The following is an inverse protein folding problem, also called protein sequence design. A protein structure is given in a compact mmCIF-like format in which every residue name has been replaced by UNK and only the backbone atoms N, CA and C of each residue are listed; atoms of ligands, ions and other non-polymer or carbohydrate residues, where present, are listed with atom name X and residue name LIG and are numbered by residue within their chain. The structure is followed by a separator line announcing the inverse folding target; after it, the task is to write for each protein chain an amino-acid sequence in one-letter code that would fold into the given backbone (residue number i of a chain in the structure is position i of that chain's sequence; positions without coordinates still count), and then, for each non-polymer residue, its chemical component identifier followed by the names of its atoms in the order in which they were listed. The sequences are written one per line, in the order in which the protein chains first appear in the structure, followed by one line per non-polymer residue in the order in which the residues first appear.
data_IF_896550081439
#
_entry.id   IF_896550081439
#
_cell.length_a   1.000
_cell.length_b   1.000
_cell.length_c   1.000
_cell.angle_alpha   90.00
_cell.angle_beta   90.00
_cell.angle_gamma   90.00
#
_symmetry.space_group_name_H-M   'P 1'
#
loop_
_entity.id
_entity.type
_entity.pdbx_description
1 polymer ?
#
# COMPACT_ATOMS: atom_id res chain seq x y z
N UNK A 1 -35.36 23.40 11.29
CA UNK A 1 -35.31 25.16 10.16
C UNK A 1 -35.03 24.34 9.18
N UNK A 2 -34.93 23.12 8.40
CA UNK A 2 -35.22 22.69 7.27
C UNK A 2 -36.48 22.44 6.36
N UNK A 3 -37.05 21.31 7.18
CA UNK A 3 -38.35 21.17 6.90
C UNK A 3 -39.14 22.25 6.28
N UNK A 4 -39.25 23.24 7.16
CA UNK A 4 -40.45 24.27 7.20
C UNK A 4 -39.77 24.94 5.37
N UNK A 5 -38.77 24.80 5.07
CA UNK A 5 -37.82 25.54 4.10
C UNK A 5 -38.28 24.60 2.67
N UNK A 6 -37.80 23.49 2.81
CA UNK A 6 -38.32 22.47 1.76
C UNK A 6 -38.99 21.32 1.60
N UNK A 7 -40.26 21.67 2.76
CA UNK A 7 -41.24 20.54 3.08
C UNK A 7 -41.20 19.27 2.35
N UNK A 8 -39.51 18.97 2.70
CA UNK A 8 -39.28 17.36 2.99
C UNK A 8 -39.12 17.08 4.40
N UNK A 9 -39.68 16.44 5.05
CA UNK A 9 -39.66 15.88 6.40
C UNK A 9 -37.90 15.19 6.74
N UNK A 10 -37.17 15.86 7.76
CA UNK A 10 -35.77 15.19 8.29
C UNK A 10 -35.81 14.03 9.05
N UNK A 11 -35.05 12.89 8.35
CA UNK A 11 -35.15 11.80 9.03
C UNK A 11 -33.88 11.60 10.53
N UNK A 12 -33.63 13.09 10.72
CA UNK A 12 -32.31 13.27 12.07
C UNK A 12 -30.88 14.00 11.54
N UNK A 13 -30.76 14.20 12.21
CA UNK A 13 -28.97 14.99 11.76
C UNK A 13 -28.14 13.75 12.15
N UNK A 14 -27.51 13.60 11.67
CA UNK A 14 -25.94 12.65 11.75
C UNK A 14 -24.96 14.06 12.34
N UNK A 15 -24.74 13.95 13.74
CA UNK A 15 -23.28 14.26 14.16
C UNK A 15 -22.11 13.86 13.59
N UNK A 16 -21.24 14.97 13.59
CA UNK A 16 -19.59 14.56 13.40
C UNK A 16 -19.14 13.70 14.23
N UNK A 17 -18.56 12.49 13.57
CA UNK A 17 -18.35 11.79 14.87
C UNK A 17 -16.44 11.86 14.12
N UNK A 18 -16.09 12.55 15.50
CA UNK A 18 -14.64 12.50 16.02
C UNK A 18 -13.67 10.96 15.66
N UNK A 19 -12.61 10.82 15.58
CA UNK A 19 -11.79 9.40 15.96
C UNK A 19 -12.17 8.50 14.85
N UNK A 20 -13.33 8.68 14.08
CA UNK A 20 -14.12 7.64 13.99
C UNK A 20 -12.42 6.64 12.68
N UNK A 21 -11.90 6.61 12.07
CA UNK A 21 -10.15 6.44 11.77
C UNK A 21 -10.97 5.23 10.53
N UNK A 22 -11.87 5.79 9.75
CA UNK A 22 -12.29 4.85 8.21
C UNK A 22 -11.18 5.40 7.12
N UNK A 23 -10.82 4.69 6.26
CA UNK A 23 -10.13 4.79 5.27
C UNK A 23 -10.60 5.87 4.75
N UNK A 24 -10.04 7.01 3.96
CA UNK A 24 -10.44 8.29 3.31
C UNK A 24 -10.36 7.47 2.13
N UNK A 25 -11.17 8.06 1.12
CA UNK A 25 -10.89 7.27 -0.50
C UNK A 25 -10.53 8.84 -1.73
N UNK A 26 -10.47 9.81 -0.97
CA UNK A 26 -10.55 11.20 -1.96
C UNK A 26 -9.42 11.51 -1.47
N UNK A 27 -8.33 12.12 -2.54
CA UNK A 27 -6.53 12.37 -2.60
C UNK A 27 -6.79 13.89 -2.02
N UNK A 28 -7.49 14.40 -0.98
CA UNK A 28 -6.66 15.19 -0.01
C UNK A 28 -6.01 15.02 1.29
N UNK A 29 -5.97 13.66 1.10
CA UNK A 29 -5.17 12.68 2.38
C UNK A 29 -3.60 12.99 1.84
N UNK A 30 -3.28 13.17 0.74
CA UNK A 30 -2.19 12.85 0.19
C UNK A 30 -1.17 13.89 0.50
N UNK A 31 -1.79 15.32 -0.11
CA UNK A 31 -0.95 16.62 0.08
C UNK A 31 -0.44 16.39 1.73
N UNK A 32 -1.09 16.34 2.88
CA UNK A 32 -1.38 16.11 3.63
C UNK A 32 -0.18 14.87 4.18
N UNK A 33 -0.23 13.74 3.84
CA UNK A 33 0.40 12.64 4.48
C UNK A 33 2.02 12.75 3.32
N UNK A 34 1.58 13.63 2.21
CA UNK A 34 3.12 13.87 1.37
C UNK A 34 3.86 15.43 2.38
N UNK A 35 3.01 16.36 2.57
CA UNK A 35 4.36 17.33 3.59
C UNK A 35 4.37 16.37 5.56
N UNK A 36 3.56 15.41 5.76
CA UNK A 36 3.72 15.10 7.00
C UNK A 36 4.66 13.55 6.74
N UNK A 37 5.48 13.28 5.77
CA UNK A 37 6.07 11.63 5.14
C UNK A 37 7.17 12.03 5.09
N UNK A 38 8.11 12.99 5.66
CA UNK A 38 9.82 13.35 6.07
C UNK A 38 10.04 12.35 7.19
N UNK A 39 9.35 11.78 8.02
CA UNK A 39 9.77 11.81 9.16
C UNK A 39 9.38 10.17 9.69
N UNK A 40 10.13 9.26 10.22
CA UNK A 40 9.63 8.18 10.23
C UNK A 40 9.21 8.37 11.86
N UNK A 41 8.08 7.48 11.75
CA UNK A 41 7.28 7.33 13.15
C UNK A 41 7.41 5.97 13.79
N UNK A 42 8.26 5.94 14.86
CA UNK A 42 7.74 4.70 15.55
C UNK A 42 6.31 5.10 16.44
N UNK A 43 5.37 3.87 16.58
CA UNK A 43 4.47 3.99 17.60
C UNK A 43 5.02 3.18 18.81
N UNK A 44 4.99 4.09 19.83
CA UNK A 44 5.45 3.58 21.08
C UNK A 44 4.40 2.81 21.66
N UNK A 45 4.61 1.52 22.28
CA UNK A 45 4.20 0.51 22.69
C UNK A 45 3.03 1.21 23.54
N UNK A 46 1.58 1.18 23.20
CA UNK A 46 0.42 1.25 24.29
C UNK A 46 -0.28 2.37 23.82
N UNK A 47 -0.19 3.00 22.89
CA UNK A 47 -1.69 4.20 22.28
C UNK A 47 -1.53 3.45 20.66
N UNK A 48 -3.08 3.45 20.59
CA UNK A 48 -3.31 3.13 19.64
C UNK A 48 -3.00 4.47 18.65
N UNK A 49 -2.12 4.18 17.29
CA UNK A 49 -1.77 5.82 16.68
C UNK A 49 -3.16 6.16 16.08
N UNK A 50 -2.83 7.44 16.22
CA UNK A 50 -4.09 8.87 15.61
C UNK A 50 -3.48 8.59 14.10
N UNK A 51 -5.02 8.45 13.54
CA UNK A 51 -5.00 8.51 12.04
C UNK A 51 -4.33 9.41 11.16
N UNK A 52 -4.07 10.39 11.94
CA UNK A 52 -3.43 11.88 11.50
C UNK A 52 -2.53 12.56 12.52
N UNK A 53 -1.43 12.18 11.89
CA UNK A 53 -0.01 12.18 12.67
C UNK A 53 0.42 13.68 12.62
N UNK A 54 -0.32 14.89 12.09
CA UNK A 54 0.17 15.96 11.53
C UNK A 54 0.38 16.99 12.78
N UNK A 55 -0.29 16.96 13.42
CA UNK A 55 0.24 18.17 14.55
C UNK A 55 0.11 17.84 15.81
N UNK A 56 0.86 18.19 16.77
CA UNK A 56 0.68 18.28 18.24
C UNK A 56 -0.44 19.11 18.57
N UNK A 57 -0.93 18.78 20.01
CA UNK A 57 -1.89 19.58 20.11
C UNK A 57 -2.22 20.99 20.20
N UNK A 58 -1.07 21.40 19.67
CA UNK A 58 -0.49 22.61 20.24
C UNK A 58 0.43 23.03 18.60
N UNK A 59 -0.22 22.84 17.68
CA UNK A 59 0.46 22.67 16.36
C UNK A 59 1.45 23.56 16.09
N UNK A 60 2.51 22.39 16.73
CA UNK A 60 3.47 23.05 15.70
C UNK A 60 4.57 21.50 15.68
N UNK A 61 5.44 22.27 14.79
CA UNK A 61 6.50 21.05 14.21
C UNK A 61 6.92 20.07 15.48
N UNK A 62 7.32 19.01 15.09
CA UNK A 62 8.29 17.92 16.26
C UNK A 62 9.63 18.28 15.43
N UNK A 63 10.96 18.47 15.98
CA UNK A 63 12.06 17.79 15.07
C UNK A 63 12.51 16.68 15.74
N UNK A 64 13.10 15.97 14.65
CA UNK A 64 13.46 14.68 14.60
C UNK A 64 15.08 14.56 15.30
N UNK A 65 15.10 13.75 16.63
CA UNK A 65 16.73 13.63 17.05
C UNK A 65 17.43 12.90 15.95
N UNK A 66 16.77 12.06 15.39
CA UNK A 66 17.60 10.66 14.34
C UNK A 66 17.98 11.25 13.26
N UNK A 67 17.58 12.67 12.75
CA UNK A 67 18.79 12.83 11.48
C UNK A 67 20.13 13.52 11.37
N UNK A 68 20.45 13.33 12.32
CA UNK A 68 22.03 14.11 12.80
C UNK A 68 22.95 12.48 13.11
N UNK A 69 22.69 11.96 12.00
CA UNK A 69 24.31 11.09 12.03
C UNK A 69 24.85 11.02 10.76
N UNK A 70 25.97 11.96 10.86
CA UNK A 70 27.36 11.87 9.99
C UNK A 70 27.83 10.42 9.98
N UNK A 71 28.22 9.65 8.94
CA UNK A 71 29.17 8.54 8.62
C UNK A 71 28.45 7.33 8.02
N UNK A 72 28.95 7.41 6.67
CA UNK A 72 28.83 6.01 6.05
C UNK A 72 29.73 4.97 6.72
N UNK A 73 29.65 4.56 7.80
CA UNK A 73 30.29 2.95 8.01
C UNK A 73 29.11 2.30 8.93
N UNK A 74 28.50 0.96 8.35
CA UNK A 74 27.91 -0.07 8.97
C UNK A 74 26.13 -0.06 9.19
N UNK A 75 25.83 -0.31 8.58
CA UNK A 75 24.29 -0.67 8.84
C UNK A 75 23.85 -1.90 10.19
N UNK A 76 24.47 -2.75 10.36
CA UNK A 76 25.17 -3.85 11.20
C UNK A 76 24.66 -3.51 12.77
N UNK A 77 24.66 -2.41 13.62
CA UNK A 77 24.95 -1.66 15.05
C UNK A 77 23.27 -1.09 15.51
N UNK A 78 22.62 -0.96 14.51
CA UNK A 78 20.93 -0.27 15.04
C UNK A 78 20.37 -1.68 16.20
N UNK A 79 19.82 -1.33 16.84
CA UNK A 79 19.23 -2.54 17.94
C UNK A 79 18.47 -3.16 17.31
N UNK A 80 18.25 -4.60 17.13
CA UNK A 80 17.79 -5.76 16.62
C UNK A 80 16.32 -5.69 16.56
N UNK A 81 15.92 -4.33 17.71
CA UNK A 81 14.78 -4.64 18.32
C UNK A 81 13.80 -3.38 17.63
N UNK A 82 14.43 -2.55 17.04
CA UNK A 82 13.84 -1.29 16.13
C UNK A 82 12.85 -1.70 15.16
N UNK A 83 11.97 -0.73 15.11
CA UNK A 83 10.65 -1.10 14.25
C UNK A 83 11.78 -0.62 12.37
N UNK A 84 10.90 -1.79 11.30
CA UNK A 84 11.38 -1.85 10.32
C UNK A 84 10.66 -0.68 9.23
N UNK A 85 11.47 0.25 9.03
CA UNK A 85 11.73 1.38 8.00
C UNK A 85 10.73 1.18 6.44
N UNK A 86 9.64 1.84 6.22
CA UNK A 86 9.13 1.17 5.04
C UNK A 86 8.79 2.31 4.16
N UNK A 87 9.80 2.67 3.05
CA UNK A 87 9.41 3.93 2.19
C UNK A 87 8.62 3.08 1.07
N UNK A 88 7.10 4.04 1.46
CA UNK A 88 6.10 3.97 -0.04
C UNK A 88 6.48 5.53 -0.72
N UNK A 89 6.90 4.94 -2.32
CA UNK A 89 6.96 6.46 -2.97
C UNK A 89 6.19 7.00 -3.54
N UNK A 90 5.92 8.43 -3.02
CA UNK A 90 5.11 8.93 -3.54
C UNK A 90 4.81 8.99 -4.57
N UNK A 91 4.28 8.64 -5.40
CA UNK A 91 3.94 8.75 -6.72
C UNK A 91 3.02 9.92 -7.10
N UNK A 92 3.21 10.58 -7.95
CA UNK A 92 2.05 11.97 -8.52
C UNK A 92 0.48 11.38 -8.31
N UNK A 93 0.54 10.42 -9.39
CA UNK A 93 -0.97 9.61 -9.52
C UNK A 93 -1.23 8.79 -8.69
N UNK A 94 -0.31 8.16 -7.56
CA UNK A 94 -0.68 7.73 -6.55
C UNK A 94 -2.11 6.54 -6.53
N UNK A 95 -2.42 6.10 -6.31
CA UNK A 95 -3.90 5.20 -5.98
C UNK A 95 -3.63 4.26 -5.11
N UNK A 96 -5.26 4.34 -4.44
CA UNK A 96 -5.65 3.19 -3.27
C UNK A 96 -4.43 3.36 -2.18
N UNK A 97 -4.49 4.46 -1.36
CA UNK A 97 -3.44 5.13 -0.33
C UNK A 97 -3.88 3.73 1.19
N UNK A 98 -4.83 3.45 1.05
CA UNK A 98 -5.46 2.53 2.07
C UNK A 98 -4.73 1.43 2.15
N UNK A 99 -4.40 0.99 0.92
CA UNK A 99 -3.20 -0.08 1.00
C UNK A 99 -2.33 -0.48 2.03
N UNK A 100 -2.18 0.69 2.46
CA UNK A 100 -1.12 0.90 3.00
C UNK A 100 -1.26 1.17 4.72
N UNK A 101 -2.14 1.33 4.98
CA UNK A 101 -3.05 1.75 7.07
C UNK A 101 -2.69 0.95 7.17
N UNK A 102 -3.08 -0.58 6.94
CA UNK A 102 -2.54 -1.86 7.82
C UNK A 102 -0.93 -2.26 8.41
N UNK A 103 -0.25 -1.54 7.27
CA UNK A 103 1.53 -1.72 7.19
C UNK A 103 1.04 -0.43 8.58
N UNK A 104 1.03 0.91 8.28
CA UNK A 104 1.05 1.93 9.45
C UNK A 104 0.69 1.42 11.02
N UNK A 105 -0.30 0.69 10.52
CA UNK A 105 -0.52 0.61 12.03
C UNK A 105 -0.02 -1.03 13.16
N UNK A 106 0.96 -1.44 12.20
CA UNK A 106 2.18 -2.14 12.59
C UNK A 106 2.74 -1.95 13.83
N UNK A 107 3.16 -2.07 14.78
CA UNK A 107 3.83 -1.68 15.92
C UNK A 107 5.17 -2.23 15.50
N UNK A 108 5.73 -2.59 14.93
CA UNK A 108 6.56 -3.51 14.45
C UNK A 108 7.06 -2.84 13.13
N UNK A 109 6.58 -1.47 12.60
CA UNK A 109 6.52 -1.29 11.25
C UNK A 109 7.10 0.79 11.64
N UNK A 110 7.55 1.34 10.56
CA UNK A 110 7.77 2.74 10.81
C UNK A 110 7.15 2.92 9.47
N UNK A 111 6.57 3.29 9.00
CA UNK A 111 6.41 3.71 7.52
C UNK A 111 5.99 5.15 7.45
N UNK A 112 6.63 5.83 6.06
CA UNK A 112 6.64 6.97 5.46
C UNK A 112 6.54 6.80 3.93
N UNK A 113 5.91 8.38 3.30
CA UNK A 113 5.88 8.20 1.85
C UNK A 113 6.88 9.44 1.71
N UNK A 114 7.83 8.84 0.73
CA UNK A 114 9.09 9.58 0.12
C UNK A 114 8.68 9.63 -1.05
N UNK A 115 9.69 10.45 -1.29
CA UNK A 115 10.27 11.43 -2.62
C UNK A 115 11.10 11.83 -3.35
N UNK A 116 11.62 11.55 -1.99
CA UNK A 116 13.86 11.71 -2.20
C UNK A 116 14.64 10.56 -1.77
N UNK A 117 15.68 10.98 -3.10
CA UNK A 117 16.23 9.74 -2.74
C UNK A 117 17.35 9.40 -1.33
N UNK A 118 17.44 10.08 -0.66
CA UNK A 118 17.87 10.05 0.46
C UNK A 118 16.80 8.63 1.03
N UNK A 119 15.98 9.45 1.21
CA UNK A 119 14.76 8.30 2.14
C UNK A 119 14.84 6.92 1.78
N UNK A 120 14.83 6.91 0.15
CA UNK A 120 14.64 5.70 -0.22
C UNK A 120 16.19 5.12 0.43
N UNK A 121 17.44 5.42 0.20
CA UNK A 121 18.49 4.91 0.85
C UNK A 121 17.99 4.46 2.37
N UNK A 122 17.57 5.34 2.86
CA UNK A 122 17.73 5.28 4.50
C UNK A 122 16.04 4.00 4.72
N UNK A 123 15.92 3.54 3.49
CA UNK A 123 14.22 2.42 4.15
C UNK A 123 15.22 0.97 3.82
N UNK A 124 14.50 0.31 4.95
CA UNK A 124 14.70 -0.89 4.77
C UNK A 124 14.14 -2.43 3.65
N UNK A 125 12.82 -1.41 3.60
CA UNK A 125 11.71 -2.06 2.78
C UNK A 125 11.08 -1.12 1.98
N UNK A 126 11.29 -1.02 0.36
CA UNK A 126 11.09 0.18 -0.68
C UNK A 126 9.91 -0.25 -1.00
N UNK A 127 8.36 0.44 -1.08
CA UNK A 127 6.95 0.26 -2.02
C UNK A 127 7.11 0.69 -3.00
N UNK A 128 6.63 1.00 -4.23
CA UNK A 128 6.17 1.23 -5.15
C UNK A 128 4.75 0.86 -5.13
N UNK A 129 4.11 1.71 -5.11
CA UNK A 129 2.83 1.84 -5.20
C UNK A 129 1.91 1.52 -6.47
N UNK A 130 0.68 1.49 -6.18
CA UNK A 130 -0.48 1.84 -7.13
C UNK A 130 -0.41 3.02 -8.02
N UNK A 131 -1.08 3.02 -9.04
CA UNK A 131 -1.02 4.30 -9.71
C UNK A 131 -1.82 4.29 -11.02
N UNK A 132 -2.51 5.35 -11.33
CA UNK A 132 -3.27 5.71 -12.10
C UNK A 132 -2.91 6.16 -13.70
N UNK A 133 -1.44 6.21 -13.63
CA UNK A 133 -0.80 6.61 -14.65
C UNK A 133 0.95 5.68 -14.70
N UNK A 134 0.88 4.78 -14.97
CA UNK A 134 1.76 4.04 -14.70
C UNK A 134 3.32 4.23 -15.77
N UNK A 135 2.66 5.03 -16.40
CA UNK A 135 4.04 5.45 -17.73
C UNK A 135 4.56 6.95 -17.33
N UNK A 136 4.03 7.19 -16.50
CA UNK A 136 4.47 9.21 -16.60
C UNK A 136 4.83 9.08 -15.50
N UNK A 137 4.77 8.20 -14.19
CA UNK A 137 4.92 8.15 -12.97
C UNK A 137 5.89 7.29 -12.68
N UNK A 138 6.66 6.32 -14.03
CA UNK A 138 7.80 5.78 -14.45
C UNK A 138 8.84 7.08 -14.83
N UNK A 139 8.53 7.84 -15.38
CA UNK A 139 9.22 8.82 -15.71
C UNK A 139 9.16 9.91 -14.85
N UNK A 140 8.38 10.06 -14.17
CA UNK A 140 8.69 10.74 -13.23
C UNK A 140 9.72 10.31 -12.18
N UNK A 141 9.77 9.23 -11.76
CA UNK A 141 10.69 8.61 -11.06
C UNK A 141 12.30 8.79 -11.51
N UNK A 142 12.39 8.40 -12.94
CA UNK A 142 13.73 8.67 -13.45
C UNK A 142 13.88 10.97 -13.61
N UNK A 143 13.41 11.28 -13.74
CA UNK A 143 13.08 12.92 -13.44
C UNK A 143 13.60 13.46 -11.94
N UNK A 144 13.29 12.40 -10.79
CA UNK A 144 13.05 12.66 -9.72
C UNK A 144 14.29 11.78 -8.62
N UNK A 145 15.44 11.29 -9.82
CA UNK A 145 16.46 10.74 -9.42
C UNK A 145 15.92 9.24 -8.55
N UNK A 146 14.95 9.10 -7.98
CA UNK A 146 14.55 7.97 -7.31
C UNK A 146 15.11 6.56 -7.97
N UNK A 147 15.58 5.89 -9.30
CA UNK A 147 15.92 5.29 -9.94
C UNK A 147 17.25 4.20 -9.63
N UNK A 148 18.21 5.59 -9.37
CA UNK A 148 19.40 5.12 -8.80
C UNK A 148 19.70 4.33 -7.40
N UNK A 149 18.97 5.39 -6.22
CA UNK A 149 18.95 4.59 -5.18
C UNK A 149 17.74 3.08 -4.85
N UNK A 150 16.89 3.16 -6.11
CA UNK A 150 16.14 2.31 -6.19
C UNK A 150 17.52 0.87 -6.24
N UNK A 151 17.79 1.17 -7.16
CA UNK A 151 19.31 0.08 -7.88
C UNK A 151 20.20 -0.31 -6.68
N UNK A 152 20.83 0.78 -6.19
CA UNK A 152 21.72 0.36 -5.23
C UNK A 152 20.93 -0.08 -4.21
N UNK A 153 19.81 0.34 -3.44
CA UNK A 153 18.57 -0.84 -2.35
C UNK A 153 18.78 -1.92 -3.16
N UNK A 154 17.89 -2.65 -4.01
CA UNK A 154 18.57 -3.85 -4.77
C UNK A 154 19.54 -4.53 -4.28
N UNK A 155 20.74 -3.68 -4.80
CA UNK A 155 22.45 -4.41 -5.24
C UNK A 155 22.97 -4.39 -3.50
N UNK A 156 22.46 -3.92 -2.78
CA UNK A 156 22.52 -4.32 -1.14
C UNK A 156 21.70 -5.47 -0.80
N UNK A 157 20.72 -5.59 -1.67
CA UNK A 157 19.64 -7.08 -1.05
C UNK A 157 18.93 -6.31 0.03
N UNK A 158 18.40 -4.91 -0.14
CA UNK A 158 17.29 -4.36 0.16
C UNK A 158 16.03 -5.10 -0.29
N UNK A 159 15.12 -4.79 0.62
CA UNK A 159 13.84 -5.29 0.42
C UNK A 159 12.74 -4.43 -1.05
N UNK A 160 12.09 -4.96 -1.57
CA UNK A 160 11.31 -3.89 -2.44
C UNK A 160 9.91 -4.70 -2.62
N UNK A 161 8.85 -4.24 -2.78
CA UNK A 161 7.70 -4.55 -3.68
C UNK A 161 6.91 -3.80 -4.26
N UNK A 162 5.99 -4.12 -4.77
CA UNK A 162 5.18 -3.33 -6.24
C UNK A 162 3.81 -3.73 -5.95
N UNK A 163 3.20 -2.49 -5.94
CA UNK A 163 1.51 -3.38 -6.01
C UNK A 163 1.11 -2.36 -7.34
N UNK A 164 0.04 -3.65 -7.78
CA UNK A 164 -0.42 -2.92 -9.43
C UNK A 164 0.29 -1.98 -10.30
N UNK A 165 0.53 -0.76 -10.35
CA UNK A 165 1.23 -0.16 -11.65
C UNK A 165 2.46 -0.16 -11.03
N UNK A 166 2.48 -0.23 -9.52
CA UNK A 166 4.42 -0.60 -8.96
C UNK A 166 4.92 -1.87 -9.61
N UNK A 167 4.22 -2.74 -9.50
CA UNK A 167 4.40 -4.04 -9.99
C UNK A 167 4.48 -3.95 -11.33
N UNK A 168 3.39 -3.63 -12.34
CA UNK A 168 4.18 -3.17 -13.97
C UNK A 168 5.72 -2.74 -13.81
N UNK A 169 5.91 -1.20 -13.28
CA UNK A 169 7.25 -0.59 -12.82
C UNK A 169 8.22 -1.46 -13.09
N UNK A 170 8.19 -2.23 -12.17
CA UNK A 170 9.39 -3.46 -11.54
C UNK A 170 9.47 -4.42 -12.67
N UNK A 171 9.02 -4.62 -13.89
CA UNK A 171 8.97 -4.98 -15.03
C UNK A 171 10.30 -4.30 -15.92
N UNK A 172 10.79 -5.90 -16.80
CA UNK A 172 12.01 -5.16 -17.80
C UNK A 172 11.19 -3.85 -19.23
N UNK A 173 9.43 -4.19 -18.75
CA UNK A 173 9.57 -3.20 -20.35
C UNK A 173 7.37 -3.18 -19.99
N UNK A 174 6.91 -1.93 -20.49
CA UNK A 174 5.92 -1.91 -20.34
C UNK A 174 5.30 -1.30 -21.69
N UNK A 175 4.25 -2.26 -22.36
CA UNK A 175 4.05 -1.61 -24.05
C UNK A 175 2.45 -1.20 -23.46
N UNK A 176 2.39 0.17 -24.17
CA UNK A 176 1.22 0.74 -24.71
C UNK A 176 0.68 0.68 -26.16
N UNK A 177 0.12 -0.02 -26.63
CA UNK A 177 -0.15 -0.37 -28.38
C UNK A 177 -1.12 0.33 -28.13
N UNK A 178 -1.99 1.08 -27.64
CA UNK A 178 -3.08 1.60 -27.63
C UNK A 178 -3.43 3.07 -27.10
N UNK A 179 -2.21 3.24 -27.00
CA UNK A 179 -2.15 4.60 -25.89
C UNK A 179 -3.17 4.90 -24.83
N UNK A 180 -3.34 3.81 -24.15
CA UNK A 180 -4.25 3.77 -23.25
C UNK A 180 -3.71 4.86 -21.91
N UNK A 181 -2.77 4.63 -21.70
CA UNK A 181 -2.25 6.04 -20.89
C UNK A 181 -1.62 6.93 -21.57
N UNK A 182 -1.44 7.22 -23.04
CA UNK A 182 -0.71 8.09 -23.47
C UNK A 182 -1.60 9.10 -24.72
N UNK A 183 -2.85 8.97 -24.28
CA UNK A 183 -3.91 9.79 -25.06
C UNK A 183 -3.98 9.27 -26.62
N UNK A 184 -4.25 7.95 -26.37
CA UNK A 184 -4.02 7.00 -27.90
C UNK A 184 -2.94 7.13 -28.65
N UNK A 185 -2.11 7.73 -28.46
CA UNK A 185 -0.88 7.35 -28.64
C UNK A 185 0.02 6.17 -28.53
N UNK A 186 0.69 5.01 -29.78
CA UNK A 186 1.11 4.19 -29.21
C UNK A 186 2.22 4.58 -28.71
N UNK A 187 3.06 3.71 -27.61
CA UNK A 187 4.29 4.07 -26.74
C UNK A 187 4.99 2.54 -25.89
N UNK A 188 5.66 3.30 -25.77
CA UNK A 188 6.38 1.71 -25.29
C UNK A 188 7.83 2.41 -23.95
N UNK A 189 8.13 1.93 -22.30
CA UNK A 189 9.31 2.23 -21.92
C UNK A 189 9.49 1.35 -21.12
N UNK A 190 10.72 1.50 -21.27
CA UNK A 190 11.70 0.19 -20.13
C UNK A 190 11.08 0.57 -18.56
N UNK A 191 10.74 -0.56 -18.13
CA UNK A 191 10.65 -0.41 -16.62
C UNK A 191 12.16 -0.43 -15.84
N UNK A 192 11.88 -0.55 -14.33
CA UNK A 192 12.69 -1.01 -13.86
C UNK A 192 14.67 -2.66 -13.42
N UNK A 193 13.47 -3.32 -14.67
CA UNK A 193 14.20 -4.48 -14.82
C UNK A 193 14.85 -5.54 -13.82
N UNK A 194 13.39 -5.47 -12.69
CA UNK A 194 14.05 -5.90 -11.14
C UNK A 194 13.29 -7.15 -11.22
N UNK A 195 12.69 -7.60 -12.18
CA UNK A 195 11.49 -8.72 -12.39
C UNK A 195 11.88 -8.60 -13.77
N UNK A 196 11.88 -10.06 -14.33
CA UNK A 196 11.96 -10.49 -15.68
C UNK A 196 10.75 -10.63 -15.99
N UNK A 197 9.50 -10.10 -16.35
CA UNK A 197 8.64 -9.83 -16.65
C UNK A 197 7.78 -8.90 -17.21
N UNK A 198 7.01 -8.85 -18.10
CA UNK A 198 6.50 -7.41 -19.41
C UNK A 198 5.11 -7.24 -18.84
N UNK A 199 4.96 -5.91 -19.19
CA UNK A 199 3.31 -5.69 -18.83
C UNK A 199 3.07 -4.90 -20.66
N UNK A 200 1.74 -5.82 -21.16
CA UNK A 200 1.26 -4.97 -22.29
C UNK A 200 -0.21 -4.00 -21.36
N UNK A 201 -0.40 -2.70 -21.81
CA UNK A 201 -1.18 -2.21 -21.21
C UNK A 201 -2.61 -2.38 -22.31
N UNK A 202 -3.68 -2.25 -21.62
CA UNK A 202 -4.84 -3.07 -22.35
C UNK A 202 -5.92 -2.45 -21.71
N UNK A 203 -6.55 -1.68 -23.05
CA UNK A 203 -8.13 -0.73 -22.75
C UNK A 203 -9.30 -1.00 -21.95
N UNK A 204 -8.70 -2.28 -21.21
CA UNK A 204 -10.23 -3.22 -20.60
C UNK A 204 -9.34 -3.20 -19.19
N UNK A 205 -10.45 -2.61 -18.22
CA UNK A 205 -9.92 -2.64 -16.78
C UNK A 205 -10.70 -3.38 -16.23
N UNK A 206 -9.75 -3.93 -15.38
CA UNK A 206 -10.13 -5.12 -14.58
C UNK A 206 -10.47 -4.47 -13.54
N UNK A 207 -11.23 -4.97 -12.34
CA UNK A 207 -11.98 -4.65 -11.45
C UNK A 207 -12.74 -5.65 -10.43
N UNK A 208 -12.38 -6.68 -9.74
CA UNK A 208 -12.51 -7.92 -9.20
C UNK A 208 -12.33 -8.06 -8.32
N UNK A 209 -13.20 -8.44 -6.67
CA UNK A 209 -12.56 -9.18 -5.64
C UNK A 209 -11.63 -10.06 -6.48
N UNK A 210 -10.28 -10.88 -5.43
CA UNK A 210 -9.95 -11.75 -5.32
C UNK A 210 -9.56 -12.59 -3.96
N UNK A 211 -9.27 -13.85 -4.14
CA UNK A 211 -8.62 -14.55 -3.18
C UNK A 211 -7.67 -15.42 -3.83
N UNK A 212 -6.57 -15.05 -2.98
CA UNK A 212 -5.22 -16.11 -3.22
C UNK A 212 -4.65 -16.70 -2.34
N UNK A 213 -3.61 -17.69 -2.97
CA UNK A 213 -2.81 -18.60 -2.35
C UNK A 213 -1.59 -18.42 -2.45
N UNK A 214 -0.26 -18.18 -1.96
CA UNK A 214 1.18 -18.00 -1.88
C UNK A 214 1.89 -19.66 -3.20
N UNK A 215 1.99 -19.29 -3.77
CA UNK A 215 2.53 -20.70 -4.45
C UNK A 215 4.15 -20.47 -4.15
N UNK A 216 4.87 -19.35 -4.28
CA UNK A 216 6.12 -19.29 -3.57
C UNK A 216 6.53 -19.53 -2.51
N UNK A 217 7.19 -20.22 -2.20
CA UNK A 217 7.41 -20.40 -0.90
C UNK A 217 8.24 -19.42 0.12
N UNK A 218 8.37 -18.59 -0.65
CA UNK A 218 9.68 -17.52 -0.30
C UNK A 218 9.47 -16.37 -1.03
N UNK A 219 9.12 -14.64 0.47
CA UNK A 219 9.28 -13.40 0.01
C UNK A 219 10.24 -13.16 0.93
N UNK A 220 11.16 -12.57 0.24
CA UNK A 220 12.81 -11.62 0.82
C UNK A 220 13.61 -12.71 1.73
N UNK A 221 13.40 -14.10 0.52
CA UNK A 221 14.05 -15.07 0.98
C UNK A 221 13.62 -15.70 2.60
N UNK A 222 12.62 -15.40 2.72
CA UNK A 222 11.65 -16.29 4.09
C UNK A 222 10.82 -17.24 3.60
N UNK A 223 10.69 -18.01 4.44
CA UNK A 223 9.67 -18.61 3.77
C UNK A 223 8.26 -18.52 4.22
N UNK A 224 7.46 -18.23 3.61
CA UNK A 224 6.00 -17.27 3.83
C UNK A 224 4.77 -18.80 3.13
N UNK A 225 5.35 -20.21 3.10
CA UNK A 225 4.11 -20.92 2.82
C UNK A 225 2.84 -20.94 3.46
N UNK A 226 2.37 -21.66 2.46
CA UNK A 226 0.42 -21.34 3.08
C UNK A 226 0.08 -20.39 3.67
N UNK A 227 0.43 -19.31 3.45
CA UNK A 227 -0.23 -17.76 3.25
C UNK A 227 -1.52 -17.89 2.48
N UNK A 228 -2.56 -17.51 2.37
CA UNK A 228 -3.53 -17.39 2.00
C UNK A 228 -3.42 -15.56 1.95
N UNK A 229 -4.42 -14.82 1.16
CA UNK A 229 -4.73 -13.73 1.34
C UNK A 229 -6.76 -13.12 0.45
N UNK A 230 -6.59 -12.14 0.69
CA UNK A 230 -7.90 -11.49 -0.24
C UNK A 230 -7.66 -10.42 -0.42
N UNK A 231 -8.21 -9.34 -1.43
CA UNK A 231 -7.98 -8.29 -1.94
C UNK A 231 -8.73 -8.22 -2.97
N UNK A 232 -8.82 -7.14 -3.77
CA UNK A 232 -8.90 -6.80 -5.51
C UNK A 232 -7.98 -6.72 -6.05
N UNK A 233 -8.33 -6.93 -7.13
CA UNK A 233 -7.77 -5.91 -8.62
C UNK A 233 -8.28 -5.15 -8.93
N UNK A 234 -7.39 -4.16 -9.71
CA UNK A 234 -7.81 -2.69 -10.41
C UNK A 234 -6.57 -2.46 -11.05
N UNK A 235 -6.84 -2.81 -12.22
CA UNK A 235 -5.93 -2.74 -13.18
C UNK A 235 -6.05 -2.84 -14.66
N UNK A 236 -4.99 -1.75 -15.18
CA UNK A 236 -4.95 -2.30 -16.93
C UNK A 236 -3.45 -2.84 -17.25
N UNK A 237 -3.81 -3.69 -18.28
CA UNK A 237 -2.59 -4.56 -18.83
C UNK A 237 -2.69 -6.11 -18.37
N UNK A 238 -1.51 -6.38 -19.15
CA UNK A 238 -1.77 -8.26 -18.91
C UNK A 238 -0.32 -8.24 -18.71
N UNK A 239 0.25 -9.15 -17.57
CA UNK A 239 1.90 -9.36 -17.47
C UNK A 239 1.86 -10.73 -18.36
N UNK A 240 3.02 -10.66 -19.12
CA UNK A 240 3.74 -11.99 -19.45
C UNK A 240 5.39 -12.19 -18.82
N UNK A 241 5.32 -13.62 -18.30
CA UNK A 241 6.81 -13.73 -17.91
C UNK A 241 7.57 -14.25 -18.21
N UNK A 242 9.06 -14.00 -18.40
CA UNK A 242 10.20 -15.14 -19.05
C UNK A 242 10.38 -16.05 -18.49
N UNK A 243 10.40 -17.20 -19.61
CA UNK A 243 10.19 -18.71 -18.91
C UNK A 243 11.19 -19.19 -17.59
N UNK A 244 11.95 -18.34 -16.99
CA UNK A 244 12.42 -18.61 -15.98
C UNK A 244 11.67 -17.96 -14.51
N UNK A 245 10.10 -17.02 -14.78
CA UNK A 245 9.75 -16.31 -13.89
C UNK A 245 8.65 -17.28 -13.54
N UNK A 246 8.36 -17.64 -12.41
CA UNK A 246 7.33 -17.91 -11.41
C UNK A 246 6.22 -17.09 -11.05
N UNK A 247 4.90 -16.83 -11.03
CA UNK A 247 4.15 -16.16 -10.81
C UNK A 247 4.40 -16.14 -8.54
N UNK A 248 4.30 -15.25 -8.18
CA UNK A 248 4.08 -15.57 -6.99
C UNK A 248 2.94 -16.05 -5.87
N UNK A 249 1.83 -16.01 -6.87
CA UNK A 249 0.31 -16.16 -6.05
C UNK A 249 -0.50 -17.10 -7.53
N UNK A 250 -1.26 -18.16 -7.08
CA UNK A 250 -2.34 -18.19 -7.85
C UNK A 250 -3.76 -17.34 -7.11
N UNK A 251 -4.70 -16.93 -7.67
CA UNK A 251 -5.63 -16.04 -7.68
C UNK A 251 -6.72 -16.74 -7.84
N UNK A 252 -8.10 -16.67 -7.63
CA UNK A 252 -9.15 -16.77 -8.01
C UNK A 252 -10.26 -15.80 -7.78
N UNK A 253 -10.76 -14.71 -9.25
CA UNK A 253 -11.46 -14.25 -9.10
C UNK A 253 -12.99 -13.84 -8.59
N UNK A 254 -13.99 -13.20 -8.08
CA UNK A 254 -15.12 -13.32 -7.15
C UNK A 254 -16.47 -13.68 -8.00
N UNK A 255 -16.82 -14.90 -8.36
CA UNK A 255 -18.01 -15.03 -9.36
C UNK A 255 -17.20 -15.85 -10.15
N UNK A 256 -16.03 -16.50 -10.38
CA UNK A 256 -14.92 -17.17 -11.11
C UNK A 256 -14.75 -18.76 -10.51
N UNK A 257 -14.60 -19.81 -10.92
CA UNK A 257 -13.87 -20.78 -10.50
C UNK A 257 -11.91 -21.11 -11.10
N UNK A 258 -12.13 -20.28 -12.56
CA UNK A 258 -10.37 -20.04 -13.13
C UNK A 258 -9.57 -19.49 -12.36
N UNK A 259 -8.78 -20.06 -11.83
CA UNK A 259 -7.34 -19.98 -11.39
C UNK A 259 -6.40 -19.20 -12.09
N UNK A 260 -6.17 -17.85 -11.87
CA UNK A 260 -4.85 -17.27 -12.35
C UNK A 260 -3.61 -16.70 -11.72
N UNK A 261 -2.78 -17.06 -12.51
CA UNK A 261 -1.32 -16.48 -12.18
C UNK A 261 -1.51 -15.12 -11.05
N UNK A 262 -0.43 -14.55 -10.67
CA UNK A 262 -0.53 -13.47 -10.18
C UNK A 262 1.09 -13.11 -9.76
N UNK A 263 1.64 -11.84 -10.06
CA UNK A 263 3.05 -11.27 -8.92
C UNK A 263 3.99 -12.15 -9.94
N UNK A 264 5.25 -11.83 -9.54
CA UNK A 264 6.29 -12.00 -9.64
C UNK A 264 7.70 -11.79 -8.36
N UNK A 265 7.79 -12.98 -8.29
CA UNK A 265 9.49 -12.78 -6.72
C UNK A 265 10.94 -12.51 -8.12
N UNK A 266 11.58 -11.63 -7.60
CA UNK A 266 12.97 -11.81 -8.36
C UNK A 266 13.70 -13.12 -7.87
N UNK A 267 14.73 -13.55 -8.65
CA UNK A 267 15.84 -14.84 -8.76
C UNK A 267 16.32 -14.95 -7.60
N UNK A 268 16.93 -13.38 -6.73
CA UNK A 268 17.36 -13.61 -5.59
C UNK A 268 16.38 -13.40 -4.34
N UNK A 269 15.17 -13.10 -4.59
CA UNK A 269 13.70 -13.12 -4.09
C UNK A 269 13.66 -11.98 -2.99
N UNK A 270 14.52 -10.81 -3.33
CA UNK A 270 14.40 -9.62 -2.81
C UNK A 270 13.55 -8.55 -3.18
N UNK A 271 12.76 -8.91 -4.29
CA UNK A 271 12.18 -8.20 -5.00
C UNK A 271 10.82 -8.96 -5.54
N UNK A 272 9.34 -8.48 -5.29
CA UNK A 272 8.13 -9.24 -4.90
C UNK A 272 7.00 -7.99 -5.60
N UNK A 273 6.75 -8.27 -6.56
CA UNK A 273 5.17 -7.68 -6.90
C UNK A 273 3.92 -8.48 -7.03
N UNK A 274 2.85 -8.04 -7.18
CA UNK A 274 1.35 -8.35 -7.39
C UNK A 274 0.63 -7.48 -8.11
N UNK A 275 -0.68 -7.33 -8.60
CA UNK A 275 -2.09 -6.94 -8.62
C UNK A 275 -2.63 -6.63 -7.89
N UNK A 276 -2.73 -7.18 -6.75
CA UNK A 276 -3.79 -7.29 -5.92
C UNK A 276 -3.32 -6.51 -4.96
N UNK A 277 -4.35 -5.11 -5.12
CA UNK A 277 -4.58 -4.20 -3.66
C UNK A 277 -5.18 -4.79 -2.53
N UNK A 278 -5.09 -4.12 -0.76
CA UNK A 278 -5.70 -4.69 0.12
C UNK A 278 -5.00 -5.89 0.42
N UNK A 279 -3.83 -6.24 0.15
CA UNK A 279 -3.44 -7.87 0.14
C UNK A 279 -2.40 -7.45 1.78
N UNK A 280 -2.35 -6.48 2.25
CA UNK A 280 -2.11 -6.02 3.38
C UNK A 280 -3.05 -6.44 4.92
N UNK A 281 -4.42 -6.01 4.42
CA UNK A 281 -5.38 -6.01 5.07
C UNK A 281 -5.70 -7.68 5.45
N UNK A 282 -4.87 -8.53 5.03
CA UNK A 282 -5.42 -9.44 5.28
C UNK A 282 -4.01 -9.62 6.48
N UNK A 283 -4.46 -9.96 7.92
CA UNK A 283 -3.37 -10.11 9.10
C UNK A 283 -2.55 -11.23 9.08
N UNK A 284 -2.74 -12.28 8.47
CA UNK A 284 -1.91 -13.46 8.40
C UNK A 284 -0.94 -12.96 7.07
N UNK A 285 -1.04 -12.67 6.11
CA UNK A 285 -0.25 -12.80 4.95
C UNK A 285 0.77 -10.89 5.54
N UNK A 286 0.00 -10.47 6.25
CA UNK A 286 0.98 -8.79 6.46
C UNK A 286 2.16 -9.41 7.25
N UNK A 287 1.74 -10.06 8.21
CA UNK A 287 2.42 -10.60 9.57
C UNK A 287 3.51 -11.33 8.74
N UNK A 288 3.27 -12.29 7.81
CA UNK A 288 4.03 -12.70 7.36
C UNK A 288 5.23 -12.09 6.45
N UNK A 289 4.46 -11.36 5.78
CA UNK A 289 5.17 -10.29 5.09
C UNK A 289 6.10 -9.24 5.78
N UNK A 290 5.32 -9.29 6.94
CA UNK A 290 6.51 -7.80 7.51
C UNK A 290 7.54 -8.85 8.30
N UNK A 291 7.56 -10.13 8.63
CA UNK A 291 7.75 -11.09 9.31
C UNK A 291 9.73 -11.05 8.38
N UNK A 292 9.00 -11.82 7.01
CA UNK A 292 10.22 -12.19 6.50
C UNK A 292 11.07 -10.40 5.85
N UNK A 293 10.57 -9.27 5.87
CA UNK A 293 11.56 -8.33 5.53
C UNK A 293 12.29 -7.86 6.50
N UNK A 294 11.32 -8.17 7.86
CA UNK A 294 12.59 -7.89 9.30
C UNK A 294 13.71 -8.53 9.14
N UNK A 295 13.53 -10.45 8.78
CA UNK A 295 14.35 -11.12 9.09
C UNK A 295 15.73 -10.73 7.78
N UNK A 296 15.20 -10.78 6.85
CA UNK A 296 15.82 -10.14 5.57
C UNK A 296 16.92 -9.26 5.85
N UNK A 297 16.26 -7.85 6.84
CA UNK A 297 17.12 -7.03 7.33
C UNK A 297 17.98 -7.27 8.50
N UNK A 298 17.76 -8.11 9.00
CA UNK A 298 18.85 -8.57 9.91
C UNK A 298 18.38 -8.09 11.63
N UNK A 299 16.78 -7.99 11.65
CA UNK A 299 15.88 -7.59 12.99
C UNK A 299 15.24 -8.61 13.40
N UNK A 300 15.27 -8.86 14.49
CA UNK A 300 14.68 -9.70 15.37
C UNK A 300 12.96 -9.31 15.13
N UNK A 301 12.68 -10.95 14.93
CA UNK A 301 10.64 -10.79 15.19
C UNK A 301 9.67 -9.89 16.23
N UNK A 302 9.09 -9.49 15.70
CA UNK A 302 8.31 -8.67 17.19
C UNK A 302 7.24 -9.38 17.22
N UNK A 303 6.46 -9.47 18.30
CA UNK A 303 5.89 -10.09 18.63
C UNK A 303 4.48 -9.64 19.01
N UNK A 304 4.45 -8.22 19.29
CA UNK A 304 2.82 -7.45 18.49
C UNK A 304 2.63 -7.24 17.98
N UNK A 305 1.06 -7.29 17.67
CA UNK A 305 0.67 -7.64 16.04
C UNK A 305 -0.53 -6.50 16.24
N UNK A 306 -0.85 -5.86 15.27
CA UNK A 306 -2.31 -5.36 14.84
C UNK A 306 -3.06 -6.43 14.20
N UNK A 307 -4.45 -6.34 14.56
CA UNK A 307 -5.64 -6.75 13.63
C UNK A 307 -6.36 -6.37 13.18
N UNK A 308 -5.89 -5.76 12.14
CA UNK A 308 -6.50 -4.65 11.43
C UNK A 308 -7.70 -4.58 10.82
N UNK A 309 -8.36 -6.11 10.76
CA UNK A 309 -9.75 -6.26 10.25
C UNK A 309 -10.40 -6.36 11.49
N UNK A 310 -10.32 -6.55 12.32
CA UNK A 310 -11.08 -6.53 13.43
C UNK A 310 -11.34 -5.34 14.22
N UNK A 311 -10.23 -4.32 13.85
CA UNK A 311 -10.55 -2.71 14.38
C UNK A 311 -10.88 -2.10 13.11
N UNK A 312 -10.95 -2.30 11.97
CA UNK A 312 -11.68 -2.20 10.88
C UNK A 312 -13.59 -2.37 10.87
N UNK A 313 -13.81 -3.27 11.35
CA UNK A 313 -14.90 -3.84 11.55
C UNK A 313 -15.67 -3.84 13.17
N UNK A 314 -14.50 -3.19 13.89
CA UNK A 314 -15.14 -2.56 15.24
C UNK A 314 -15.83 -0.58 14.56
N UNK A 315 -14.67 -0.18 14.18
CA UNK A 315 -15.21 1.42 13.77
C UNK A 315 -16.28 1.48 12.51
N UNK A 316 -16.49 0.67 11.94
CA UNK A 316 -17.67 0.63 11.19
C UNK A 316 -18.90 -0.07 11.93
N UNK A 317 -18.81 -0.81 13.08
CA UNK A 317 -20.07 -0.58 14.03
C UNK A 317 -20.29 0.16 14.62
N UNK A 318 -19.16 1.10 15.20
CA UNK A 318 -19.40 2.56 15.84
C UNK A 318 -19.40 3.75 14.99
N UNK A 319 -19.53 3.90 13.67
CA UNK A 319 -20.42 4.10 12.47
C UNK A 319 -21.96 3.93 12.69
N UNK A 320 -22.39 2.41 12.68
CA UNK A 320 -23.43 2.06 12.28
C UNK A 320 -24.37 2.14 13.53
N UNK A 321 -23.73 2.32 14.50
CA UNK A 321 -24.36 2.40 16.07
C UNK A 321 -24.56 3.99 15.82
N UNK A 322 -23.66 4.86 15.79
CA UNK A 322 -24.00 6.31 15.89
C UNK A 322 -25.18 6.76 15.01
N UNK A 323 -25.09 6.13 13.45
CA UNK A 323 -26.25 6.54 12.82
C UNK A 323 -28.00 5.90 13.13
N UNK A 324 -27.89 4.75 13.72
CA UNK A 324 -28.94 3.99 14.33
C UNK A 324 -29.43 4.82 15.14
N UNK A 325 -28.77 5.55 16.51
CA UNK A 325 -29.22 6.57 17.15
C UNK A 325 -29.42 7.78 16.65
N UNK A 326 -28.84 8.24 15.50
CA UNK A 326 -29.20 10.05 15.32
C UNK A 326 -30.50 10.04 14.04
N UNK A 327 -30.80 8.74 13.11
CA UNK A 327 -31.60 8.99 12.51
C UNK A 327 -33.00 7.94 12.58
N UNK A 328 -34.40 8.45 12.50
CA UNK A 328 -35.36 8.03 12.37
C UNK A 328 -35.36 6.75 10.79
N UNK A 329 -34.84 5.62 11.05
CA UNK A 329 -34.75 4.25 10.33
C UNK A 329 -36.31 3.94 10.14
N UNK A 330 -37.25 4.38 11.27
CA UNK A 330 -38.79 3.86 10.73
C UNK A 330 -39.12 4.60 9.38
N UNK A 331 -38.96 5.54 9.41
CA UNK A 331 -39.24 7.30 8.75
C UNK A 331 -38.58 6.67 7.46
N UNK A 332 -37.09 6.32 7.32
CA UNK A 332 -36.19 6.21 6.27
C UNK A 332 -36.69 4.65 4.88
N UNK A 333 -37.26 3.96 6.17
CA UNK A 333 -38.03 2.50 5.42
C UNK A 333 -39.26 2.79 4.78
N UNK A 334 -40.40 3.94 5.75
CA UNK A 334 -41.51 3.85 4.73
C UNK A 334 -41.21 4.56 3.31
N UNK A 335 -40.25 5.82 3.24
CA UNK A 335 -39.99 6.15 2.07
C UNK A 335 -39.17 5.83 0.84
N UNK A 336 -38.85 4.12 1.31
CA UNK A 336 -38.28 3.01 0.06
C UNK A 336 -39.09 2.19 -0.05
N UNK A 337 -40.54 1.90 0.65
CA UNK A 337 -41.30 1.14 0.78
C UNK A 337 -40.43 -0.59 1.13
N UNK A 338 -39.61 -0.64 1.90
CA UNK A 338 -38.90 -2.09 2.60
C UNK A 338 -39.72 -2.30 3.79
#
# INVERSE_FOLDING_TARGET
MIEPRLGIPCAGVIPFLHDLGLDEEDGVAVEERRSAGRVWKSVAAGAAPPLNPLLNEEGSRVENPLLNVEGTKGWCTASADRALRIAVIALPHMSNFSDFDALAAEPAAALAFVDHPKDVSAADLVILPGTKQTLSDLEWLHQRGLVSPLFSHAERGGCIAGICGGFQMLGVKIDDPQGTENNSVPCARQGLGLLRMWTMLQPEKITRLASGRILRAEIFGQDVRECTFRGYEIHVGETMYADETKPFAEITRAGSSAVIADGAVSANRRVFGTYIHGIFDDDNFRHAFLDAARAACGLARHTARAFFAAERQSRLDRLAAHVRRTLDLEMIRSWVHL
#
